data_IF_111750006229
#
_entry.id   IF_111750006229
#
_cell.length_a   1.000
_cell.length_b   1.000
_cell.length_c   1.000
_cell.angle_alpha   90.00
_cell.angle_beta   90.00
_cell.angle_gamma   90.00
#
_symmetry.space_group_name_H-M   'P 1'
#
loop_
_entity.id
_entity.type
_entity.pdbx_description
1 polymer ?
#
# COMPACT_ATOMS: atom_id res chain seq x y z
N UNK A 1 0.53 18.28 7.16
CA UNK A 1 -0.20 17.42 6.74
C UNK A 1 -0.35 16.19 6.20
N UNK A 2 -0.84 15.22 7.17
CA UNK A 2 -0.10 13.69 6.51
C UNK A 2 -1.16 13.06 6.21
N UNK A 3 -1.26 12.48 5.02
CA UNK A 3 -1.92 11.63 3.71
C UNK A 3 -1.92 10.40 4.28
N UNK A 4 -2.84 9.66 4.27
CA UNK A 4 -3.01 7.70 4.75
C UNK A 4 -3.95 7.77 3.67
N UNK A 5 -3.51 6.69 3.42
CA UNK A 5 -4.29 5.34 2.25
C UNK A 5 -4.54 3.99 2.97
N UNK A 6 -5.97 4.00 2.87
CA UNK A 6 -6.53 2.57 3.57
C UNK A 6 -6.72 2.03 2.43
N UNK A 7 -6.41 0.68 2.60
CA UNK A 7 -6.83 -0.57 1.52
C UNK A 7 -6.85 -1.54 2.14
N UNK A 8 -8.30 -2.43 1.63
CA UNK A 8 -9.06 -3.16 2.32
C UNK A 8 -9.17 -4.34 1.39
N UNK A 9 -8.76 -5.90 1.55
CA UNK A 9 -9.43 -6.83 0.97
C UNK A 9 -10.57 -7.85 2.02
N UNK A 10 -11.24 -7.96 1.26
CA UNK A 10 -12.49 -8.75 1.91
C UNK A 10 -12.48 -9.74 0.88
N UNK A 11 -11.43 -10.12 0.44
CA UNK A 11 -11.55 -11.57 -0.33
C UNK A 11 -10.42 -12.56 0.38
N UNK A 12 -10.45 -13.93 0.01
CA UNK A 12 -9.29 -14.74 0.47
C UNK A 12 -7.89 -14.43 -0.65
N UNK A 13 -8.04 -14.04 -1.86
CA UNK A 13 -7.11 -13.87 -2.31
C UNK A 13 -5.88 -12.92 -2.19
N UNK A 14 -4.68 -13.59 -2.21
CA UNK A 14 -3.74 -12.60 -2.07
C UNK A 14 -3.02 -11.99 -3.20
N UNK A 15 -2.95 -10.92 -3.12
CA UNK A 15 -1.90 -10.32 -4.22
C UNK A 15 -0.97 -9.83 -4.12
N UNK A 16 0.38 -9.97 -4.95
CA UNK A 16 1.77 -9.65 -4.50
C UNK A 16 2.00 -8.77 -5.47
N UNK A 17 1.07 -8.34 -6.45
CA UNK A 17 1.65 -7.12 -7.52
C UNK A 17 0.72 -6.44 -7.69
N UNK A 18 -0.22 -5.89 -6.74
CA UNK A 18 -1.15 -4.97 -7.08
C UNK A 18 -0.98 -3.48 -7.48
N UNK A 19 -1.31 -2.71 -8.49
CA UNK A 19 -1.16 -1.10 -9.20
C UNK A 19 -2.40 -0.34 -7.88
N UNK A 20 -2.12 0.07 -7.28
CA UNK A 20 -2.70 1.00 -6.77
C UNK A 20 -2.39 2.76 -6.93
N UNK A 21 -3.29 3.44 -7.61
CA UNK A 21 -3.06 4.53 -7.93
C UNK A 21 -3.35 5.56 -6.83
N UNK A 22 -2.49 6.51 -7.00
CA UNK A 22 -2.21 7.70 -5.82
C UNK A 22 -2.05 9.01 -6.68
N UNK A 23 -2.38 9.83 -6.06
CA UNK A 23 -2.12 11.41 -6.43
C UNK A 23 -1.12 12.28 -6.37
N UNK A 24 0.20 11.48 -5.72
CA UNK A 24 1.40 12.75 -5.25
C UNK A 24 1.82 11.45 -5.31
N UNK A 25 3.66 11.60 -6.30
CA UNK A 25 4.70 11.37 -6.29
C UNK A 25 5.58 11.64 -4.96
N UNK A 26 6.16 10.21 -4.51
CA UNK A 26 6.77 10.19 -3.30
C UNK A 26 6.96 8.25 -2.44
N UNK A 27 7.15 8.83 -1.36
CA UNK A 27 7.13 6.94 -1.16
C UNK A 27 5.84 7.17 -0.20
N UNK A 28 5.70 5.72 0.09
CA UNK A 28 4.40 5.54 0.97
C UNK A 28 5.02 4.03 1.44
N UNK A 29 4.95 4.11 2.78
CA UNK A 29 5.19 3.32 4.27
C UNK A 29 4.07 2.63 4.58
N UNK A 30 4.34 1.43 4.53
CA UNK A 30 2.80 0.60 5.56
C UNK A 30 2.96 0.63 6.53
N UNK A 31 2.23 1.72 7.81
CA UNK A 31 2.14 2.17 9.05
C UNK A 31 1.79 0.80 9.57
N UNK A 32 0.48 0.05 9.42
CA UNK A 32 -0.30 -0.78 9.55
C UNK A 32 -0.96 -1.89 8.61
N UNK A 33 -0.62 -3.39 8.84
CA UNK A 33 -1.37 -4.03 8.42
C UNK A 33 -1.87 -5.21 9.49
N UNK A 34 -2.96 -5.72 9.27
CA UNK A 34 -3.52 -6.71 9.74
C UNK A 34 -3.16 -8.12 9.61
N UNK A 35 -2.78 -8.19 8.75
CA UNK A 35 -2.08 -9.97 8.72
C UNK A 35 -0.84 -10.25 8.99
N UNK A 36 -0.16 -9.01 9.99
CA UNK A 36 1.46 -9.27 10.46
C UNK A 36 0.96 -10.44 11.36
N UNK A 37 1.99 -10.94 11.53
CA UNK A 37 2.56 -12.15 12.17
C UNK A 37 2.18 -11.90 13.51
N UNK A 38 2.18 -10.67 14.48
CA UNK A 38 2.27 -10.09 15.91
C UNK A 38 0.62 -10.31 15.59
N UNK A 39 -0.45 -10.21 15.02
CA UNK A 39 -1.71 -10.27 15.21
C UNK A 39 -2.36 -11.88 14.65
N UNK A 40 -1.83 -12.85 14.17
CA UNK A 40 -1.75 -13.83 13.93
C UNK A 40 -2.39 -13.76 12.60
N UNK A 41 -1.76 -12.91 11.60
CA UNK A 41 -1.67 -13.31 10.29
C UNK A 41 -1.01 -14.23 9.42
N UNK A 42 -0.77 -13.90 7.73
CA UNK A 42 -0.14 -14.78 7.29
C UNK A 42 1.88 -14.15 7.09
N UNK A 43 1.88 -12.86 7.59
CA UNK A 43 2.43 -11.74 7.85
C UNK A 43 2.77 -11.64 5.33
N UNK A 44 1.65 -11.61 4.57
CA UNK A 44 1.50 -10.77 3.53
C UNK A 44 1.84 -9.16 3.99
N UNK A 45 3.61 -8.92 3.69
CA UNK A 45 3.60 -7.41 4.40
C UNK A 45 4.53 -6.76 3.21
N UNK A 46 4.59 -5.70 2.84
CA UNK A 46 5.10 -4.88 1.56
C UNK A 46 6.59 -4.87 2.65
N UNK A 47 6.62 -4.24 3.45
CA UNK A 47 8.49 -4.08 4.27
C UNK A 47 8.94 -3.10 4.33
N UNK A 48 9.55 -2.61 2.95
CA UNK A 48 10.15 -1.25 2.67
C UNK A 48 9.10 -0.43 2.10
N UNK A 49 9.55 1.28 2.28
CA UNK A 49 8.85 1.89 1.24
C UNK A 49 8.67 1.75 -0.09
N UNK A 50 7.40 2.37 -0.06
CA UNK A 50 6.97 1.77 -1.67
C UNK A 50 7.21 2.99 -2.41
N UNK A 51 8.14 3.21 -3.80
CA UNK A 51 8.01 4.74 -4.16
C UNK A 51 6.59 4.29 -5.44
N UNK A 52 6.48 5.69 -5.34
CA UNK A 52 5.88 6.13 -6.52
C UNK A 52 6.48 6.05 -8.15
N UNK A 53 5.62 5.47 -9.00
CA UNK A 53 5.34 5.51 -10.67
C UNK A 53 4.76 6.67 -10.95
N UNK A 54 4.92 7.33 -12.01
CA UNK A 54 4.11 8.05 -13.42
C UNK A 54 3.15 6.73 -13.67
N UNK A 55 1.88 7.75 -14.20
CA UNK A 55 1.06 6.77 -14.98
C UNK A 55 0.17 5.93 -14.26
N UNK A 56 -0.80 6.13 -13.61
CA UNK A 56 -1.76 5.42 -12.46
C UNK A 56 -3.02 4.84 -12.82
N UNK A 57 -3.29 3.88 -12.57
CA UNK A 57 -5.03 3.00 -12.74
C UNK A 57 -6.08 4.56 -12.47
N UNK A 58 -7.09 4.29 -13.25
CA UNK A 58 -8.01 4.92 -13.00
C UNK A 58 -8.11 6.33 -13.27
N UNK A 59 -7.47 6.97 -14.05
CA UNK A 59 -6.94 8.70 -14.17
C UNK A 59 -6.78 9.25 -12.82
N UNK A 60 -5.30 8.29 -12.28
CA UNK A 60 -4.13 8.72 -11.30
C UNK A 60 -3.43 9.21 -11.57
N UNK A 61 -2.35 10.57 -11.52
CA UNK A 61 -1.28 10.63 -12.08
C UNK A 61 -0.22 10.04 -11.60
N UNK A 62 -0.57 9.01 -10.80
CA UNK A 62 0.24 8.13 -10.29
C UNK A 62 0.40 6.66 -9.42
N UNK A 63 1.17 5.49 -9.54
CA UNK A 63 0.85 4.33 -8.56
C UNK A 63 1.72 3.88 -7.91
N UNK A 64 1.47 3.30 -6.99
CA UNK A 64 2.32 2.25 -6.34
C UNK A 64 1.89 0.67 -6.66
N UNK A 65 2.80 -0.13 -6.62
CA UNK A 65 2.98 -1.50 -6.25
C UNK A 65 3.17 -2.12 -5.23
N UNK A 66 2.25 -2.44 -4.76
CA UNK A 66 2.02 -3.03 -3.40
C UNK A 66 1.55 -4.44 -3.16
N UNK A 67 1.65 -5.26 -2.46
CA UNK A 67 1.06 -6.68 -2.03
C UNK A 67 -0.26 -6.49 -1.18
N UNK A 68 -0.80 -7.20 -1.10
CA UNK A 68 -2.32 -7.06 -0.64
C UNK A 68 -2.42 -7.82 0.28
N UNK A 69 -2.29 -8.37 1.21
CA UNK A 69 -3.04 -9.64 1.90
C UNK A 69 -4.48 -9.92 2.08
N UNK A 70 -4.29 -11.74 2.14
CA UNK A 70 -6.03 -11.95 2.13
C UNK A 70 -6.67 -11.02 3.19
N UNK A 71 -8.31 -11.10 3.19
CA UNK A 71 -8.83 -10.33 4.23
C UNK A 71 -8.47 -9.74 5.24
N UNK A 72 -6.85 -8.92 4.62
CA UNK A 72 -6.58 -7.66 5.40
C UNK A 72 -7.10 -6.42 5.31
N UNK A 73 -6.73 -5.79 6.11
CA UNK A 73 -6.67 -3.81 6.19
C UNK A 73 -5.34 -3.10 6.73
N UNK A 74 -4.96 -2.65 5.62
CA UNK A 74 -3.36 -2.11 5.87
C UNK A 74 -3.68 -0.57 5.29
N UNK A 75 -2.88 -0.14 5.88
CA UNK A 75 -2.70 1.87 5.96
C UNK A 75 -1.27 1.87 5.37
N UNK A 76 -1.24 2.92 4.51
CA UNK A 76 0.05 3.12 3.65
C UNK A 76 -0.04 5.20 4.12
N UNK A 77 1.32 5.33 4.95
CA UNK A 77 1.49 6.69 5.13
C UNK A 77 2.02 7.22 3.88
N UNK A 78 2.09 8.49 3.30
CA UNK A 78 2.60 9.45 2.66
C UNK A 78 3.87 9.92 3.14
N UNK A 79 4.79 9.91 2.32
CA UNK A 79 5.92 10.32 2.89
C UNK A 79 6.99 11.22 1.32
N UNK A 80 6.64 12.50 1.61
CA UNK A 80 7.45 13.56 0.54
C UNK A 80 9.01 13.30 0.66
N UNK A 81 9.23 13.09 -0.40
CA UNK A 81 10.89 13.01 -1.14
C UNK A 81 11.38 13.76 -0.42
N UNK A 82 12.49 14.24 0.54
CA UNK A 82 13.22 15.29 0.73
C UNK A 82 14.40 15.06 -0.61
N UNK A 83 14.04 15.81 -1.30
CA UNK A 83 15.56 16.26 -2.39
C UNK A 83 16.46 16.99 -1.09
#
# INVERSE_FOLDING_TARGET
DSRLIFVFNMTPNFFDNYELGVNEEGTYEEIFNSDKDVYGGANQYNGLPVPSAPFGPFNRPHHIKIKIASFGAMIFKYRKNKK
#
